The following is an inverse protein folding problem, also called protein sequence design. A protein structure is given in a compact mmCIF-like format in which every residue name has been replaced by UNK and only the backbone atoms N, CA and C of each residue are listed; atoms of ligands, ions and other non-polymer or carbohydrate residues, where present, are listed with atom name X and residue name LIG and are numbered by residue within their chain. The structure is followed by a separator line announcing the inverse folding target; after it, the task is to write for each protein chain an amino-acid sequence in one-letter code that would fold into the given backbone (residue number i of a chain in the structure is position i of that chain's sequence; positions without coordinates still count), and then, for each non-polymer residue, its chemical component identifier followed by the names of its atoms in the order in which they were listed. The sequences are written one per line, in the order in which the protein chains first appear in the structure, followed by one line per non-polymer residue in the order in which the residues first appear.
data_IF_812102168166
#
_entry.id   IF_812102168166
#
_cell.length_a   1.000
_cell.length_b   1.000
_cell.length_c   1.000
_cell.angle_alpha   90.00
_cell.angle_beta   90.00
_cell.angle_gamma   90.00
#
_symmetry.space_group_name_H-M   'P 1'
#
loop_
_entity.id
_entity.type
_entity.pdbx_description
1 polymer ?
#
# COMPACT_ATOMS: atom_id res chain seq x y z
N UNK A 1 -9.61 15.89 10.69
CA UNK A 1 -10.28 16.00 9.47
C UNK A 1 -10.96 15.01 9.35
N UNK A 2 -11.04 13.57 8.96
CA UNK A 2 -11.88 13.04 9.11
C UNK A 2 -13.54 12.40 9.44
N UNK A 3 -13.39 13.15 10.54
CA UNK A 3 -14.52 13.32 11.69
C UNK A 3 -15.71 14.49 11.11
N UNK A 4 -15.00 15.50 10.15
CA UNK A 4 -15.62 16.78 9.58
C UNK A 4 -16.26 16.32 8.14
N UNK A 5 -15.97 15.11 7.48
CA UNK A 5 -16.71 15.29 6.45
C UNK A 5 -16.85 13.60 5.90
N UNK A 6 -17.84 13.66 5.30
CA UNK A 6 -17.73 12.21 4.52
C UNK A 6 -17.12 11.20 4.67
N UNK A 7 -16.07 11.96 3.57
CA UNK A 7 -15.03 11.17 3.25
C UNK A 7 -13.94 11.78 2.92
N UNK A 8 -12.82 12.09 3.86
CA UNK A 8 -11.72 13.14 3.99
C UNK A 8 -10.59 12.26 3.27
N UNK A 9 -10.39 11.25 3.07
CA UNK A 9 -9.32 10.32 2.86
C UNK A 9 -8.07 11.01 1.74
N UNK A 10 -8.65 11.19 0.56
CA UNK A 10 -7.92 12.37 -0.17
C UNK A 10 -7.82 13.31 -0.15
N UNK A 11 -8.15 14.14 0.54
CA UNK A 11 -7.88 15.57 1.09
C UNK A 11 -6.43 16.29 1.55
N UNK A 12 -5.32 15.39 1.10
CA UNK A 12 -4.18 15.35 1.90
C UNK A 12 -3.30 15.36 0.33
N UNK A 13 -2.33 16.31 0.62
CA UNK A 13 -0.92 15.93 -0.36
C UNK A 13 0.21 15.84 0.19
N UNK A 14 0.59 14.97 0.72
CA UNK A 14 2.02 14.86 1.60
C UNK A 14 3.03 15.11 0.64
N UNK A 15 4.26 15.31 0.80
CA UNK A 15 5.67 15.92 0.60
C UNK A 15 6.48 14.75 0.83
N UNK A 16 6.29 13.59 1.58
CA UNK A 16 6.78 12.34 1.76
C UNK A 16 6.18 11.34 2.00
N UNK A 17 5.88 10.77 3.47
CA UNK A 17 5.54 9.41 3.54
C UNK A 17 3.79 9.67 3.49
N UNK A 18 3.81 8.36 3.35
CA UNK A 18 2.10 7.62 2.90
C UNK A 18 1.44 7.79 4.28
N UNK A 19 0.08 7.95 4.86
CA UNK A 19 -0.38 7.38 6.63
C UNK A 19 -0.17 6.52 7.16
N UNK A 20 0.58 6.56 7.87
CA UNK A 20 1.07 5.26 8.91
C UNK A 20 0.59 6.00 10.28
N UNK A 21 0.50 4.82 10.91
CA UNK A 21 0.22 5.00 12.85
C UNK A 21 1.96 4.07 13.18
N UNK A 22 2.19 4.54 14.06
CA UNK A 22 3.30 4.33 14.87
C UNK A 22 3.05 2.86 15.77
N UNK A 23 3.80 1.86 15.42
CA UNK A 23 3.61 0.58 16.08
C UNK A 23 2.54 -0.24 15.25
N UNK A 24 2.04 0.03 13.89
CA UNK A 24 0.93 -0.54 13.13
C UNK A 24 1.70 -2.06 12.60
N UNK A 25 0.73 -3.31 12.51
CA UNK A 25 1.01 -4.04 11.36
C UNK A 25 1.28 -3.40 9.80
N UNK A 26 1.99 -4.50 9.31
CA UNK A 26 2.46 -3.85 7.97
C UNK A 26 1.75 -3.92 7.42
N UNK A 27 1.69 -3.00 6.24
CA UNK A 27 0.68 -2.01 4.97
C UNK A 27 1.08 -3.44 4.01
N UNK A 28 0.37 -4.06 3.30
CA UNK A 28 0.29 -4.49 2.14
C UNK A 28 -0.87 -4.46 1.32
N UNK A 29 -0.50 -4.75 0.10
CA UNK A 29 -1.02 -4.29 -1.18
C UNK A 29 -1.18 -5.67 -2.01
N UNK A 30 -2.12 -5.50 -2.84
CA UNK A 30 -2.17 -6.95 -3.80
C UNK A 30 -2.33 -6.15 -4.69
N UNK A 31 -1.47 -7.23 -5.63
CA UNK A 31 -0.83 -6.94 -7.11
C UNK A 31 -2.31 -6.90 -8.14
N UNK A 32 -3.21 -5.94 -9.20
CA UNK A 32 -4.23 -6.28 -9.58
C UNK A 32 -4.07 -6.06 -11.05
N UNK A 33 -2.46 -5.82 -11.83
CA UNK A 33 -2.17 -6.09 -13.05
C UNK A 33 -0.56 -6.34 -12.58
N UNK A 34 -0.24 -7.58 -13.46
CA UNK A 34 1.45 -7.93 -13.95
C UNK A 34 2.28 -6.97 -13.94
N UNK A 35 3.29 -6.86 -13.22
CA UNK A 35 4.39 -6.42 -13.94
C UNK A 35 6.09 -6.93 -14.40
N UNK A 36 6.55 -6.50 -15.45
CA UNK A 36 7.79 -6.82 -15.13
C UNK A 36 8.59 -5.79 -15.73
N UNK A 37 9.12 -5.68 -14.53
CA UNK A 37 10.75 -4.35 -14.41
C UNK A 37 11.14 -4.15 -15.37
N UNK A 38 11.10 -2.63 -15.85
CA UNK A 38 11.33 -1.96 -16.79
C UNK A 38 13.07 -1.74 -17.18
N UNK A 39 13.22 -1.23 -15.63
CA UNK A 39 14.75 -0.61 -15.22
C UNK A 39 14.93 -1.59 -13.76
N UNK A 40 16.42 -1.51 -13.63
CA UNK A 40 17.27 -1.65 -12.42
C UNK A 40 16.51 -1.27 -11.27
N UNK A 41 16.35 -1.87 -10.37
CA UNK A 41 15.71 -1.16 -9.38
C UNK A 41 13.94 -1.40 -9.19
N UNK A 42 13.36 -1.63 -10.17
CA UNK A 42 11.95 -1.80 -10.29
C UNK A 42 11.59 -3.70 -10.00
N UNK A 43 10.41 -3.68 -8.96
CA UNK A 43 10.05 -4.75 -8.43
C UNK A 43 9.27 -5.58 -9.65
N UNK A 44 9.18 -6.97 -10.26
CA UNK A 44 8.54 -7.63 -10.92
C UNK A 44 7.58 -8.19 -9.92
N UNK A 45 6.25 -8.54 -10.13
CA UNK A 45 5.36 -9.27 -9.85
C UNK A 45 4.21 -9.58 -10.62
N UNK A 46 3.35 -10.64 -10.39
CA UNK A 46 2.40 -11.03 -10.85
C UNK A 46 1.01 -10.42 -10.57
N UNK A 47 0.05 -10.55 -10.85
CA UNK A 47 -1.62 -10.77 -10.61
C UNK A 47 -1.74 -11.38 -9.68
N UNK A 48 -2.36 -11.36 -7.75
CA UNK A 48 -2.49 -11.60 -7.05
C UNK A 48 -1.27 -11.52 -6.32
N UNK A 49 -0.08 -11.21 -5.96
CA UNK A 49 0.86 -11.63 -5.77
C UNK A 49 0.89 -10.61 -4.49
N UNK A 50 1.14 -10.30 -2.93
CA UNK A 50 1.72 -9.70 -2.10
C UNK A 50 2.86 -8.86 -2.06
N UNK A 51 2.43 -7.50 -1.94
CA UNK A 51 3.41 -6.45 -1.64
C UNK A 51 3.20 -5.90 -0.54
N UNK A 52 4.41 -6.06 0.43
CA UNK A 52 4.78 -5.06 1.66
C UNK A 52 5.14 -3.38 1.34
N UNK A 53 3.96 -2.44 1.17
CA UNK A 53 4.47 -1.16 1.33
C UNK A 53 5.30 -0.21 1.89
N UNK A 54 5.92 0.30 1.38
CA UNK A 54 6.80 1.33 2.49
C UNK A 54 6.73 2.66 2.49
N UNK A 55 5.94 3.16 0.93
CA UNK A 55 5.85 4.31 0.96
C UNK A 55 5.54 4.61 -0.95
N UNK A 56 5.22 5.94 -1.48
CA UNK A 56 4.79 6.71 -2.24
C UNK A 56 5.63 7.65 -2.67
N UNK A 57 6.49 7.44 -3.72
CA UNK A 57 7.43 8.70 -4.24
C UNK A 57 6.51 9.60 -5.28
N UNK A 58 5.04 9.52 -5.32
CA UNK A 58 4.42 10.63 -5.53
C UNK A 58 4.67 11.36 -7.03
N UNK A 59 5.18 10.28 -8.03
CA UNK A 59 5.68 10.30 -9.23
C UNK A 59 5.22 8.90 -10.05
N UNK A 60 4.18 8.25 -9.30
CA UNK A 60 3.72 7.43 -10.64
C UNK A 60 3.88 5.80 -9.48
N UNK A 61 5.52 5.74 -9.17
CA UNK A 61 5.61 4.90 -8.61
C UNK A 61 5.81 4.76 -7.08
N UNK A 62 5.58 3.73 -6.34
CA UNK A 62 5.53 3.17 -5.00
C UNK A 62 6.71 2.56 -4.97
N UNK A 63 7.18 2.32 -3.61
CA UNK A 63 8.30 1.09 -2.91
C UNK A 63 7.95 0.11 -2.04
N UNK A 64 8.49 -0.80 -2.25
CA UNK A 64 8.18 -1.84 -1.50
C UNK A 64 8.83 -3.55 -1.58
N UNK A 65 8.18 -4.43 -0.83
CA UNK A 65 9.08 -5.63 -0.92
C UNK A 65 7.97 -6.95 -1.13
N UNK A 66 8.48 -7.55 -2.09
CA UNK A 66 7.32 -9.01 -2.72
C UNK A 66 7.34 -10.07 -1.26
N UNK A 67 6.54 -10.14 -1.07
CA UNK A 67 6.18 -11.01 0.55
C UNK A 67 7.06 -12.45 0.29
N UNK A 68 6.52 -13.13 -0.59
CA UNK A 68 7.42 -14.46 -0.84
C UNK A 68 8.86 -14.91 -1.66
N UNK A 69 9.67 -13.62 -1.36
CA UNK A 69 10.91 -13.65 -2.04
C UNK A 69 11.75 -12.60 -1.41
N UNK A 70 10.54 -11.44 -0.58
CA UNK A 70 12.01 -10.60 -0.01
C UNK A 70 12.31 -9.38 -0.86
N UNK A 71 12.22 -9.53 -2.15
CA UNK A 71 12.63 -8.63 -2.98
C UNK A 71 12.30 -7.20 -3.49
N UNK A 72 12.83 -6.31 -3.03
CA UNK A 72 12.30 -4.99 -2.81
C UNK A 72 12.63 -4.11 -3.95
N UNK A 73 11.85 -3.20 -4.32
CA UNK A 73 12.25 -2.19 -5.40
C UNK A 73 11.01 -1.05 -5.76
N UNK A 74 11.08 -0.65 -6.50
CA UNK A 74 9.56 0.56 -7.14
C UNK A 74 8.85 -0.24 -8.25
N UNK A 75 7.45 -0.03 -8.22
CA UNK A 75 6.56 -0.30 -8.74
C UNK A 75 5.23 0.51 -9.07
N UNK A 76 4.51 0.72 -10.36
CA UNK A 76 3.55 1.59 -10.72
C UNK A 76 2.10 1.24 -9.72
N UNK A 77 2.06 2.74 -8.92
CA UNK A 77 2.06 2.65 -7.52
C UNK A 77 0.20 2.17 -8.52
N UNK A 78 -0.44 2.37 -9.72
CA UNK A 78 -1.79 2.32 -9.90
C UNK A 78 -1.87 0.83 -10.25
N UNK A 79 -1.06 -0.28 -10.15
CA UNK A 79 -1.05 -2.01 -10.14
C UNK A 79 -1.47 -2.34 -9.22
N UNK A 80 -1.47 -1.70 -8.07
CA UNK A 80 -1.90 -2.29 -6.38
C UNK A 80 -3.35 -1.72 -5.98
N UNK A 81 -3.45 -2.82 -5.18
CA UNK A 81 -4.72 -2.09 -4.10
C UNK A 81 -4.25 -2.54 -2.97
N UNK A 82 -5.13 -1.97 -1.63
CA UNK A 82 -4.67 -2.03 -1.00
C UNK A 82 -5.78 -3.22 -0.13
N UNK A 83 -4.76 -3.87 0.85
CA UNK A 83 -5.51 -5.09 1.56
C UNK A 83 -6.10 -4.30 3.14
N UNK A 84 -7.13 -4.63 2.89
CA UNK A 84 -7.98 -4.43 4.50
C UNK A 84 -7.45 -5.21 5.18
N UNK A 85 -7.36 -5.06 6.43
CA UNK A 85 -6.94 -5.52 7.79
C UNK A 85 -8.38 -5.80 8.29
N UNK A 86 -9.24 -6.75 8.87
CA UNK A 86 -10.48 -6.62 9.59
C UNK A 86 -9.77 -7.77 10.69
N UNK A 87 -10.20 -7.11 12.03
CA UNK A 87 -9.89 -8.14 13.34
C UNK A 87 -11.60 -8.02 13.70
N UNK A 88 -11.68 -9.07 14.27
CA UNK A 88 -13.11 -9.16 15.06
C UNK A 88 -12.82 -8.50 16.53
N UNK A 89 -13.35 -7.42 17.00
CA UNK A 89 -13.90 -6.69 17.99
C UNK A 89 -15.02 -6.89 18.38
N UNK A 90 -14.86 -6.13 19.92
CA UNK A 90 -16.59 -6.56 20.40
C UNK A 90 -17.75 -5.40 19.74
N UNK A 91 -18.82 -5.77 19.80
CA UNK A 91 -19.94 -4.69 19.20
C UNK A 91 -20.88 -4.34 20.03
N UNK A 92 -20.44 -4.17 21.61
CA UNK A 92 -21.35 -3.84 22.37
C UNK A 92 -22.96 -3.98 22.29
N UNK A 93 -23.37 -4.73 22.45
CA UNK A 93 -24.54 -5.02 22.12
C UNK A 93 -25.82 -4.70 22.95
N UNK A 94 -24.98 -4.41 24.48
CA UNK A 94 -25.83 -3.95 25.31
C UNK A 94 -25.49 -2.15 25.53
#
# INVERSE_FOLDING_TARGET
MQQYVVDGSWRIQSIDDIYYFGGQSSHYQRAVISHKNIWPGELSFERGDIIKTEGNHWDGFSQGSHTKNGTSGLYPSYKTEDIINIVKMYTYPE
#
